data_IF_392925311164
#
_entry.id   IF_392925311164
#
_cell.length_a   1.000
_cell.length_b   1.000
_cell.length_c   1.000
_cell.angle_alpha   90.00
_cell.angle_beta   90.00
_cell.angle_gamma   90.00
#
_symmetry.space_group_name_H-M   'P 1'
#
loop_
_entity.id
_entity.type
_entity.pdbx_description
1 polymer ?
#
# COMPACT_ATOMS: atom_id res chain seq x y z
N UNK A 1 -1.99 -1.08 11.80
CA UNK A 1 -2.50 -1.38 10.37
C UNK A 1 -4.03 -1.05 10.01
N UNK A 2 -4.22 -0.15 8.79
CA UNK A 2 -5.69 -0.32 8.24
C UNK A 2 -6.63 -1.36 8.51
N UNK A 3 -7.16 -1.89 9.04
CA UNK A 3 -7.98 -2.96 8.99
C UNK A 3 -8.80 -3.31 7.54
N UNK A 4 -9.30 -1.91 6.75
CA UNK A 4 -9.76 -1.90 5.63
C UNK A 4 -8.55 -2.85 4.33
N UNK A 5 -7.51 -2.02 4.64
CA UNK A 5 -6.50 -2.59 3.62
C UNK A 5 -6.03 -3.81 3.61
N UNK A 6 -5.84 -4.55 4.73
CA UNK A 6 -6.36 -6.14 5.32
C UNK A 6 -7.22 -6.59 4.60
N UNK A 7 -8.13 -6.46 5.34
CA UNK A 7 -9.47 -7.11 5.06
C UNK A 7 -9.24 -7.28 3.21
N UNK A 8 -9.11 -6.11 2.51
CA UNK A 8 -9.48 -6.44 1.13
C UNK A 8 -8.24 -7.25 0.63
N UNK A 9 -6.50 -7.13 1.19
CA UNK A 9 -5.62 -8.32 0.86
C UNK A 9 -6.02 -9.72 0.76
N UNK A 10 -6.97 -9.76 2.36
CA UNK A 10 -7.71 -11.41 2.48
C UNK A 10 -8.38 -11.45 1.65
N UNK A 11 -9.26 -11.11 0.36
CA UNK A 11 -10.12 -11.08 -0.21
C UNK A 11 -9.82 -11.23 -1.67
N UNK A 12 -8.34 -10.91 -1.86
CA UNK A 12 -7.91 -11.28 -2.79
C UNK A 12 -7.61 -10.24 -3.82
N UNK A 13 -7.88 -9.40 -3.09
CA UNK A 13 -7.74 -7.82 -3.93
C UNK A 13 -6.15 -7.68 -4.46
N UNK A 14 -6.04 -6.42 -5.43
CA UNK A 14 -4.77 -6.08 -6.27
C UNK A 14 -4.16 -5.24 -5.00
N UNK A 15 -2.64 -5.70 -5.58
CA UNK A 15 -2.00 -4.58 -4.17
C UNK A 15 -0.84 -3.85 -5.26
N UNK A 16 -0.96 -2.29 -4.94
CA UNK A 16 -0.32 -1.63 -6.19
C UNK A 16 0.43 -0.46 -5.21
N UNK A 17 1.90 -0.34 -5.68
CA UNK A 17 2.65 0.46 -5.06
C UNK A 17 3.02 1.40 -5.46
N UNK A 18 2.42 2.21 -5.05
CA UNK A 18 2.40 3.84 -5.30
C UNK A 18 4.02 4.51 -4.73
N UNK A 19 4.48 5.55 -5.64
CA UNK A 19 5.65 6.23 -4.91
C UNK A 19 5.56 7.58 -4.51
N UNK A 20 6.10 7.74 -3.29
CA UNK A 20 5.38 9.20 -3.12
C UNK A 20 6.69 10.05 -2.66
N UNK A 21 6.47 11.56 -2.73
CA UNK A 21 7.99 12.59 -2.53
C UNK A 21 8.57 11.87 -1.42
N UNK A 22 9.95 12.12 -1.45
CA UNK A 22 10.85 12.19 -0.10
C UNK A 22 11.23 10.66 0.07
N UNK A 23 11.26 9.65 -1.02
CA UNK A 23 11.83 8.07 -0.81
C UNK A 23 10.11 7.20 -0.03
N UNK A 24 9.41 7.71 -0.14
CA UNK A 24 8.42 7.04 0.61
C UNK A 24 7.18 6.31 -0.35
N UNK A 25 6.65 5.29 0.33
CA UNK A 25 6.07 4.81 -1.08
C UNK A 25 4.15 3.81 -0.09
N UNK A 26 3.51 3.76 -0.75
CA UNK A 26 2.33 3.48 -0.02
C UNK A 26 1.75 2.43 -0.96
N UNK A 27 1.23 1.29 -0.14
CA UNK A 27 0.58 0.51 -1.04
C UNK A 27 -0.92 0.09 -0.97
N UNK A 28 -1.94 0.54 -2.16
CA UNK A 28 -3.02 0.43 -2.01
C UNK A 28 -3.78 -0.79 -2.64
N UNK A 29 -4.63 -1.15 -2.04
CA UNK A 29 -5.29 -2.41 -2.24
C UNK A 29 -6.52 -2.07 -3.22
N UNK A 30 -6.66 -2.99 -4.39
CA UNK A 30 -7.81 -2.69 -5.23
C UNK A 30 -8.64 -3.66 -5.26
N UNK A 31 -10.23 -3.43 -5.12
CA UNK A 31 -11.11 -5.03 -5.02
C UNK A 31 -12.40 -4.14 -5.38
N UNK A 32 -13.03 -4.76 -6.23
CA UNK A 32 -14.10 -4.50 -6.84
C UNK A 32 -14.87 -2.71 -6.89
N UNK A 33 -13.87 -2.53 -7.33
CA UNK A 33 -14.12 -1.29 -8.13
C UNK A 33 -13.79 0.12 -7.00
N UNK A 34 -13.16 -0.46 -5.65
CA UNK A 34 -12.68 0.14 -4.64
C UNK A 34 -11.52 0.16 -4.52
N UNK A 35 -10.95 1.28 -3.66
CA UNK A 35 -9.31 1.26 -3.52
C UNK A 35 -9.02 1.32 -1.76
N UNK A 36 -8.27 0.83 -0.92
CA UNK A 36 -8.28 0.78 -0.05
C UNK A 36 -6.79 1.50 0.24
N UNK A 37 -6.41 2.98 0.95
CA UNK A 37 -4.98 2.78 0.82
C UNK A 37 -4.55 2.07 2.38
N UNK A 38 -3.20 1.55 2.19
CA UNK A 38 -2.62 0.86 3.48
C UNK A 38 -1.65 2.11 3.58
N UNK A 39 -0.42 1.10 4.66
CA UNK A 39 0.15 1.88 5.31
C UNK A 39 1.21 2.88 4.76
N UNK A 40 1.45 3.82 4.56
CA UNK A 40 3.18 4.74 4.25
C UNK A 40 4.38 3.83 5.00
N UNK A 41 4.89 3.67 3.72
CA UNK A 41 6.71 2.95 4.43
C UNK A 41 7.44 4.33 3.78
N UNK A 42 8.61 4.13 4.64
CA UNK A 42 9.22 4.76 4.39
C UNK A 42 10.62 3.77 3.42
N UNK A 43 11.24 4.26 2.20
CA UNK A 43 12.47 3.78 1.95
C UNK A 43 13.56 3.96 2.57
N UNK A 44 14.14 2.66 3.16
CA UNK A 44 15.74 3.30 4.33
C UNK A 44 16.80 3.19 2.93
N UNK A 45 17.20 4.12 2.89
CA UNK A 45 18.03 4.56 1.81
C UNK A 45 19.80 3.81 2.05
N UNK A 46 19.51 3.09 2.50
CA UNK A 46 20.62 2.07 2.80
C UNK A 46 21.45 1.82 1.80
N UNK A 47 21.80 2.32 1.22
CA UNK A 47 22.04 1.75 0.62
C UNK A 47 22.50 1.39 0.45
N UNK A 48 23.22 1.65 0.06
CA UNK A 48 23.21 1.82 -0.37
C UNK A 48 23.90 1.37 -0.14
#
# INVERSE_FOLDING_TARGET
MPAAFESCRKRGGRIRTKKLSGGRYIHICFIGGKSYAGEVKKKKGKSK
#
